data_IF_904425840309
#
_entry.id   IF_904425840309
#
_cell.length_a   1.000
_cell.length_b   1.000
_cell.length_c   1.000
_cell.angle_alpha   90.00
_cell.angle_beta   90.00
_cell.angle_gamma   90.00
#
_symmetry.space_group_name_H-M   'P 1'
#
loop_
_entity.id
_entity.type
_entity.pdbx_description
1 polymer ?
#
# COMPACT_ATOMS: atom_id res chain seq x y z
N UNK A 1 35.26 40.97 -16.53
CA UNK A 1 34.60 40.76 -15.14
C UNK A 1 33.73 40.11 -15.24
N UNK A 2 33.82 38.91 -15.70
CA UNK A 2 32.50 37.49 -15.82
C UNK A 2 32.41 37.08 -13.96
N UNK A 3 30.90 37.51 -14.02
CA UNK A 3 30.22 37.07 -12.98
C UNK A 3 29.59 35.96 -12.86
N UNK A 4 30.92 34.86 -12.14
CA UNK A 4 30.40 33.53 -11.96
C UNK A 4 29.27 33.31 -11.03
N UNK A 5 27.88 32.86 -11.73
CA UNK A 5 26.82 32.73 -11.66
C UNK A 5 27.32 31.36 -10.91
N UNK A 6 26.97 31.19 -9.52
CA UNK A 6 26.75 30.35 -8.68
C UNK A 6 25.20 29.74 -8.76
N UNK A 7 25.53 28.45 -9.61
CA UNK A 7 23.84 27.41 -9.69
C UNK A 7 24.44 26.70 -8.32
N UNK A 8 23.33 27.33 -7.86
CA UNK A 8 22.68 26.35 -6.61
C UNK A 8 21.97 25.30 -7.40
N UNK A 9 22.17 24.29 -7.36
CA UNK A 9 21.14 23.22 -7.43
C UNK A 9 20.13 23.30 -6.12
N UNK A 10 18.38 23.54 -7.12
CA UNK A 10 17.52 23.37 -6.04
C UNK A 10 17.25 22.12 -5.06
N UNK A 11 17.74 22.73 -3.70
CA UNK A 11 17.45 22.12 -2.48
C UNK A 11 16.51 20.75 -2.59
N UNK A 12 17.39 19.54 -2.52
CA UNK A 12 16.83 18.20 -2.68
C UNK A 12 15.43 17.73 -3.18
N UNK A 13 14.94 17.59 -4.58
CA UNK A 13 13.61 17.37 -5.19
C UNK A 13 13.61 16.12 -4.74
N UNK A 14 12.71 15.26 -3.56
CA UNK A 14 12.49 13.91 -3.03
C UNK A 14 12.37 13.32 -5.07
N UNK A 15 13.05 12.23 -4.88
CA UNK A 15 12.99 11.45 -6.31
C UNK A 15 11.46 11.19 -6.56
N UNK A 16 11.06 11.56 -7.73
CA UNK A 16 9.43 11.15 -7.76
C UNK A 16 9.51 11.08 -9.47
N UNK A 17 8.44 10.16 -10.09
CA UNK A 17 8.17 9.90 -11.34
C UNK A 17 6.30 10.28 -11.40
N UNK A 18 6.09 10.58 -12.49
CA UNK A 18 4.83 11.12 -13.21
C UNK A 18 4.06 9.93 -14.16
N UNK A 19 3.46 9.67 -13.34
CA UNK A 19 2.32 8.35 -13.95
C UNK A 19 1.06 8.59 -14.18
N UNK A 20 0.68 8.07 -15.20
CA UNK A 20 -0.78 8.27 -15.00
C UNK A 20 -1.59 6.53 -14.53
N UNK A 21 -2.79 6.47 -14.49
CA UNK A 21 -3.49 5.15 -13.94
C UNK A 21 -4.40 4.76 -15.52
N UNK A 22 -4.20 3.53 -15.59
CA UNK A 22 -6.01 2.98 -16.30
C UNK A 22 -6.92 2.52 -15.85
N UNK A 23 -7.75 2.64 -16.50
CA UNK A 23 -9.12 2.10 -15.15
C UNK A 23 -9.64 1.23 -17.03
N UNK A 24 -10.23 0.46 -16.48
CA UNK A 24 -11.03 -0.43 -17.10
C UNK A 24 -12.51 -1.23 -16.49
N UNK A 25 -13.74 -0.75 -17.14
CA UNK A 25 -14.67 -1.26 -17.07
C UNK A 25 -14.72 -2.11 -18.11
N UNK A 26 -15.23 -3.31 -17.29
CA UNK A 26 -15.48 -4.85 -17.74
C UNK A 26 -16.51 -5.32 -17.36
N UNK A 27 -17.34 -6.22 -17.97
CA UNK A 27 -18.58 -6.75 -18.69
C UNK A 27 -18.48 -7.86 -17.05
N UNK A 28 -19.16 -8.36 -16.08
CA UNK A 28 -19.25 -8.99 -15.03
C UNK A 28 -19.52 -10.42 -15.69
N UNK A 29 -19.23 -11.57 -15.17
CA UNK A 29 -19.46 -12.91 -16.45
C UNK A 29 -19.70 -13.73 -14.82
N UNK A 30 -20.57 -15.09 -15.34
CA UNK A 30 -20.79 -15.56 -14.31
C UNK A 30 -22.16 -15.32 -13.46
N UNK A 31 -22.38 -15.97 -12.21
CA UNK A 31 -23.47 -15.76 -11.38
C UNK A 31 -23.94 -14.39 -11.41
N UNK A 32 -22.52 -13.60 -10.69
CA UNK A 32 -22.65 -12.00 -10.12
C UNK A 32 -22.97 -11.22 -11.29
N UNK A 33 -23.09 -11.84 -12.22
CA UNK A 33 -23.73 -11.17 -13.74
C UNK A 33 -24.91 -10.55 -13.89
N UNK A 34 -26.33 -11.29 -12.84
CA UNK A 34 -27.80 -11.22 -12.91
C UNK A 34 -28.11 -9.95 -11.65
N UNK A 35 -26.71 -9.42 -10.95
CA UNK A 35 -26.59 -8.53 -9.60
C UNK A 35 -26.22 -7.27 -10.28
N UNK A 36 -25.11 -7.56 -11.22
CA UNK A 36 -24.31 -6.58 -11.44
C UNK A 36 -23.56 -6.27 -12.67
N UNK A 37 -23.82 -5.73 -14.18
CA UNK A 37 -23.46 -6.03 -15.45
C UNK A 37 -22.14 -5.67 -15.57
N UNK A 38 -21.40 -4.83 -14.82
CA UNK A 38 -20.16 -3.72 -15.38
C UNK A 38 -19.78 -3.63 -13.89
N UNK A 39 -18.38 -3.78 -14.12
CA UNK A 39 -17.01 -3.51 -12.86
C UNK A 39 -16.03 -2.76 -13.16
N UNK A 40 -15.73 -2.23 -12.41
CA UNK A 40 -14.18 -1.41 -12.78
C UNK A 40 -13.33 -2.17 -12.00
N UNK A 41 -11.91 -2.58 -13.02
CA UNK A 41 -10.64 -2.64 -12.44
C UNK A 41 -9.42 -1.86 -12.63
N UNK A 42 -8.52 -2.11 -12.00
CA UNK A 42 -7.50 -1.12 -12.18
C UNK A 42 -6.63 -2.20 -13.22
N UNK A 43 -5.95 -1.54 -14.46
CA UNK A 43 -5.78 -2.31 -15.91
C UNK A 43 -4.14 -1.82 -15.49
N UNK A 44 -3.71 -0.60 -15.63
CA UNK A 44 -2.21 -0.29 -15.61
C UNK A 44 -1.91 0.65 -15.02
N UNK A 45 -0.69 1.03 -14.70
CA UNK A 45 0.06 2.26 -14.65
C UNK A 45 1.22 2.56 -15.29
N UNK A 46 1.35 3.29 -16.09
CA UNK A 46 1.97 3.92 -17.08
C UNK A 46 2.95 5.53 -16.95
N UNK A 47 4.19 5.23 -17.14
CA UNK A 47 4.49 6.47 -17.85
C UNK A 47 3.33 8.04 -18.14
N UNK A 48 4.02 9.52 -17.45
CA UNK A 48 3.10 9.78 -17.86
C UNK A 48 3.63 10.52 -18.95
N UNK A 49 2.82 10.40 -19.86
CA UNK A 49 3.56 11.51 -21.54
C UNK A 49 2.93 12.58 -21.47
N UNK A 50 3.54 13.73 -22.44
CA UNK A 50 3.28 14.58 -23.06
C UNK A 50 1.52 14.76 -24.10
N UNK A 51 1.05 13.72 -23.99
CA UNK A 51 0.00 13.54 -25.35
C UNK A 51 -1.00 13.52 -24.69
N UNK A 52 -0.66 12.56 -22.90
CA UNK A 52 -2.24 12.07 -22.11
C UNK A 52 -2.94 13.54 -21.67
N UNK A 53 -2.44 14.79 -21.81
CA UNK A 53 -2.74 15.92 -21.38
C UNK A 53 -2.90 15.93 -19.93
N UNK A 54 -4.13 16.99 -19.39
CA UNK A 54 -4.41 16.93 -17.72
C UNK A 54 -5.78 16.96 -16.80
N UNK A 55 -5.89 15.87 -18.22
CA UNK A 55 -8.15 15.57 -18.00
C UNK A 55 -7.77 14.28 -18.24
N UNK A 56 -9.17 13.64 -17.26
CA UNK A 56 -9.55 12.27 -17.54
C UNK A 56 -10.32 12.03 -18.98
N UNK A 57 -9.83 11.04 -19.53
CA UNK A 57 -10.20 10.87 -21.05
C UNK A 57 -10.39 9.61 -21.05
N UNK A 58 -11.71 9.15 -22.04
CA UNK A 58 -11.86 7.99 -22.46
C UNK A 58 -11.33 7.45 -23.33
N UNK A 59 -10.28 6.57 -23.55
CA UNK A 59 -9.74 5.72 -24.75
C UNK A 59 -10.45 5.02 -25.54
N UNK A 60 -11.10 4.06 -25.24
CA UNK A 60 -12.09 3.05 -26.17
C UNK A 60 -13.64 2.91 -25.14
N UNK A 61 -14.25 2.54 -26.05
CA UNK A 61 -15.74 2.72 -25.34
C UNK A 61 -16.20 1.71 -26.05
N UNK A 62 -16.85 0.48 -25.70
CA UNK A 62 -17.51 -0.58 -26.74
C UNK A 62 -18.52 -1.16 -25.80
N UNK A 63 -19.28 -2.57 -26.47
CA UNK A 63 -20.28 -3.02 -25.74
C UNK A 63 -19.71 -4.21 -25.03
N UNK A 64 -18.39 -4.59 -25.04
CA UNK A 64 -18.04 -4.80 -24.21
C UNK A 64 -16.81 -4.59 -22.67
N UNK A 65 -17.07 -3.01 -22.81
CA UNK A 65 -16.77 -2.31 -21.54
C UNK A 65 -15.88 -0.81 -22.06
N UNK A 66 -15.13 -0.45 -21.33
CA UNK A 66 -14.73 1.16 -21.63
C UNK A 66 -12.99 1.36 -20.84
N UNK A 67 -12.25 1.70 -21.31
CA UNK A 67 -10.71 1.82 -21.17
C UNK A 67 -10.40 3.35 -20.55
N UNK A 68 -10.11 3.79 -19.75
CA UNK A 68 -10.11 5.22 -18.91
C UNK A 68 -8.73 5.47 -18.50
N UNK A 69 -8.36 6.27 -19.03
CA UNK A 69 -6.81 7.40 -18.47
C UNK A 69 -7.51 8.27 -17.53
N UNK A 70 -6.82 8.32 -16.78
CA UNK A 70 -6.36 9.19 -15.50
C UNK A 70 -4.59 9.38 -15.33
N UNK A 71 -4.22 10.96 -16.09
CA UNK A 71 -3.11 11.31 -16.12
C UNK A 71 -2.77 12.20 -14.72
N UNK A 72 -1.31 12.59 -14.72
CA UNK A 72 -0.68 13.63 -13.75
C UNK A 72 -0.98 12.88 -12.30
N UNK A 73 -0.81 11.72 -11.98
CA UNK A 73 -0.14 11.07 -10.78
C UNK A 73 1.38 11.31 -10.60
N UNK A 74 1.32 12.08 -9.07
CA UNK A 74 3.11 12.16 -8.75
C UNK A 74 3.45 10.95 -8.07
N UNK A 75 3.82 9.98 -8.45
CA UNK A 75 5.01 9.47 -7.06
C UNK A 75 5.95 9.48 -6.67
N UNK A 76 5.97 9.67 -5.06
CA UNK A 76 7.34 10.37 -4.34
C UNK A 76 7.76 9.59 -3.72
N UNK A 77 9.25 9.40 -2.94
CA UNK A 77 9.51 8.67 -2.79
C UNK A 77 10.14 9.47 -1.26
N UNK A 78 9.34 8.54 -0.18
CA UNK A 78 9.79 9.45 1.22
C UNK A 78 10.93 8.60 2.07
N UNK A 79 12.16 9.15 2.66
CA UNK A 79 13.08 8.04 3.25
C UNK A 79 12.37 7.21 4.49
N UNK A 80 11.38 8.17 5.62
CA UNK A 80 10.83 8.02 6.19
C UNK A 80 9.97 6.65 6.35
N UNK A 81 9.89 6.39 4.91
CA UNK A 81 9.05 5.01 4.14
C UNK A 81 9.85 4.02 3.44
N UNK A 82 10.81 4.03 3.62
CA UNK A 82 11.62 2.97 3.03
C UNK A 82 11.88 1.70 3.56
N UNK A 83 11.23 1.09 4.58
CA UNK A 83 11.06 -0.16 4.71
C UNK A 83 9.86 -0.63 4.08
N UNK A 84 8.81 0.18 3.81
CA UNK A 84 7.12 -0.04 3.18
C UNK A 84 7.86 -0.28 1.60
N UNK A 85 9.03 0.64 1.02
CA UNK A 85 9.12 0.08 -0.65
C UNK A 85 9.85 -1.16 -0.56
N UNK A 86 11.07 -1.12 0.96
CA UNK A 86 11.80 -2.41 0.63
C UNK A 86 10.84 -4.27 0.83
N UNK A 87 9.67 -3.84 1.70
CA UNK A 87 8.49 -4.79 1.70
C UNK A 87 8.22 -5.15 0.20
N UNK A 88 7.61 -4.01 -0.28
CA UNK A 88 7.05 -3.74 -1.67
C UNK A 88 8.03 -4.95 -2.28
N UNK A 89 9.57 -4.08 -3.17
CA UNK A 89 10.37 -4.62 -4.11
C UNK A 89 10.86 -6.07 -3.81
N UNK A 90 10.85 -6.51 -2.82
CA UNK A 90 11.20 -7.79 -2.10
C UNK A 90 10.43 -8.67 -1.92
N UNK A 91 9.21 -8.39 -2.55
CA UNK A 91 7.71 -9.25 -3.07
C UNK A 91 8.01 -10.13 -3.99
N UNK A 92 7.33 -11.59 -4.01
CA UNK A 92 7.52 -11.81 -4.87
C UNK A 92 6.77 -11.14 -6.83
N UNK A 93 5.75 -10.31 -6.21
CA UNK A 93 5.41 -9.42 -6.89
C UNK A 93 5.59 -7.78 -7.21
N UNK A 94 6.20 -7.31 -7.33
CA UNK A 94 6.10 -6.09 -7.00
C UNK A 94 5.64 -5.49 -7.99
N UNK A 95 4.73 -4.08 -7.17
CA UNK A 95 3.38 -4.01 -7.70
C UNK A 95 3.78 -1.90 -7.59
N UNK A 96 2.73 -1.04 -8.33
CA UNK A 96 1.68 -0.39 -7.74
C UNK A 96 0.79 -0.80 -7.07
N UNK A 97 0.68 0.14 -5.96
CA UNK A 97 -0.60 0.37 -5.08
C UNK A 97 -1.85 1.59 -5.72
N UNK A 98 -2.86 1.17 -6.32
CA UNK A 98 -4.11 2.50 -6.71
C UNK A 98 -4.77 2.18 -5.73
N UNK A 99 -5.45 3.72 -5.02
CA UNK A 99 -6.11 3.40 -4.40
C UNK A 99 -7.59 4.33 -5.16
N UNK A 100 -8.76 3.60 -5.84
CA UNK A 100 -9.72 4.56 -6.15
C UNK A 100 -10.98 4.45 -4.88
N UNK A 101 -11.79 5.20 -5.85
CA UNK A 101 -13.20 5.77 -5.64
C UNK A 101 -14.29 5.10 -6.31
N UNK A 102 -15.48 4.76 -6.51
CA UNK A 102 -16.58 5.20 -7.05
C UNK A 102 -17.02 6.33 -6.99
N UNK A 103 -17.83 7.56 -8.21
CA UNK A 103 -17.60 8.94 -8.24
C UNK A 103 -18.82 9.22 -9.06
N UNK A 104 -19.47 10.28 -9.06
CA UNK A 104 -20.40 10.61 -9.80
C UNK A 104 -19.57 12.05 -10.73
N UNK A 105 -19.20 11.68 -11.54
CA UNK A 105 -18.09 12.88 -12.62
C UNK A 105 -19.44 12.77 -13.67
N UNK A 106 -20.50 13.86 -13.68
CA UNK A 106 -20.85 14.01 -14.62
C UNK A 106 -20.38 14.47 -16.09
N UNK A 107 -19.12 15.28 -15.69
CA UNK A 107 -17.74 15.35 -16.82
C UNK A 107 -17.32 14.52 -17.50
N UNK A 108 -17.74 13.03 -16.92
CA UNK A 108 -17.21 12.32 -17.65
C UNK A 108 -18.20 11.01 -18.05
N UNK A 109 -18.93 11.46 -17.22
CA UNK A 109 -20.07 10.15 -17.35
C UNK A 109 -21.35 10.04 -16.91
N UNK A 110 -22.41 9.93 -17.58
CA UNK A 110 -23.29 10.00 -16.92
C UNK A 110 -24.05 8.41 -15.69
N UNK A 111 -22.69 7.73 -15.55
CA UNK A 111 -23.01 7.10 -14.76
C UNK A 111 -21.19 6.91 -13.76
N UNK A 112 -21.66 5.99 -12.62
CA UNK A 112 -20.80 6.51 -11.85
C UNK A 112 -19.27 5.93 -12.44
N UNK A 113 -18.12 6.37 -11.86
CA UNK A 113 -16.49 6.19 -12.98
C UNK A 113 -15.52 5.43 -11.57
N UNK A 114 -14.63 4.66 -11.91
CA UNK A 114 -13.77 4.22 -10.98
C UNK A 114 -12.58 5.38 -10.98
N UNK A 115 -12.64 6.53 -9.92
CA UNK A 115 -11.51 7.44 -10.17
C UNK A 115 -10.42 7.11 -9.24
N UNK A 116 -9.02 7.16 -9.93
CA UNK A 116 -8.17 6.97 -9.04
C UNK A 116 -7.89 8.24 -8.10
N UNK A 117 -7.54 7.99 -6.67
CA UNK A 117 -6.91 9.16 -5.96
C UNK A 117 -5.69 8.70 -5.96
N UNK A 118 -4.84 7.83 -5.29
CA UNK A 118 -3.42 8.02 -4.74
C UNK A 118 -2.66 6.95 -5.61
N UNK A 119 -1.59 6.67 -5.90
CA UNK A 119 -0.72 5.95 -6.45
C UNK A 119 0.37 5.94 -5.62
N UNK A 120 0.85 4.73 -4.86
CA UNK A 120 1.93 4.44 -4.35
C UNK A 120 2.80 3.41 -4.45
N UNK A 121 4.01 3.06 -4.04
CA UNK A 121 5.02 2.03 -4.35
C UNK A 121 5.51 1.64 -2.32
N UNK A 122 4.78 2.03 -1.86
CA UNK A 122 4.82 1.63 -0.48
C UNK A 122 4.24 0.38 -0.04
N UNK A 123 4.38 -0.66 0.88
CA UNK A 123 3.28 -1.49 1.27
C UNK A 123 2.85 -0.78 2.30
N UNK A 124 3.13 -0.04 3.05
CA UNK A 124 3.01 0.54 4.20
C UNK A 124 1.33 1.50 3.80
N UNK A 125 1.65 2.63 3.03
CA UNK A 125 0.68 3.27 2.50
C UNK A 125 -0.86 2.45 1.79
N UNK A 126 -0.39 1.14 1.53
CA UNK A 126 -1.63 0.17 0.87
C UNK A 126 -2.01 -0.12 2.44
N UNK A 127 -1.43 -0.80 3.59
CA UNK A 127 -2.00 -0.96 4.68
C UNK A 127 -2.84 -0.08 5.14
N UNK A 128 -2.18 1.38 5.24
CA UNK A 128 -3.01 2.48 5.83
C UNK A 128 -4.57 2.53 5.34
N UNK A 129 -4.04 2.21 3.71
CA UNK A 129 -5.99 2.53 2.77
C UNK A 129 -6.58 1.47 3.04
N UNK A 130 -6.15 0.06 3.08
CA UNK A 130 -6.77 -1.20 3.67
C UNK A 130 -7.37 -0.95 5.17
N UNK A 131 -6.48 -0.35 6.21
CA UNK A 131 -7.37 -0.36 7.64
C UNK A 131 -8.41 0.59 7.52
N UNK A 132 -8.17 1.82 6.42
CA UNK A 132 -9.01 2.95 6.11
C UNK A 132 -10.67 2.60 5.48
N UNK A 133 -10.42 1.01 4.67
CA UNK A 133 -11.33 0.71 4.17
C UNK A 133 -11.46 1.12 3.12
N UNK A 134 -10.55 1.71 2.15
CA UNK A 134 -10.61 2.24 1.01
C UNK A 134 -10.55 0.92 -0.37
N UNK A 135 -10.57 1.07 -1.04
CA UNK A 135 -10.27 0.25 -2.56
C UNK A 135 -9.12 0.33 -3.06
N UNK A 136 -8.22 -0.56 -2.89
CA UNK A 136 -7.00 -0.78 -3.28
C UNK A 136 -6.74 -2.03 -4.29
N UNK A 137 -6.29 -1.72 -5.51
CA UNK A 137 -5.97 -2.71 -6.21
C UNK A 137 -4.21 -2.21 -6.97
N UNK A 138 -3.77 -3.74 -7.53
CA UNK A 138 -2.25 -3.90 -7.88
C UNK A 138 -2.08 -3.82 -8.76
N UNK A 139 -1.29 -3.74 -9.43
CA UNK A 139 -0.44 -3.92 -11.23
C UNK A 139 0.99 -4.18 -10.83
N UNK A 140 1.73 -4.86 -11.76
CA UNK A 140 2.98 -4.93 -11.60
C UNK A 140 3.93 -3.65 -12.03
N UNK A 141 4.96 -3.14 -11.32
CA UNK A 141 5.82 -2.21 -11.69
C UNK A 141 6.73 -2.73 -12.79
N UNK A 142 7.24 -2.42 -13.36
CA UNK A 142 7.98 -2.27 -14.46
C UNK A 142 9.17 -2.40 -13.79
N UNK A 143 10.08 -3.25 -14.37
CA UNK A 143 11.67 -3.69 -14.07
C UNK A 143 12.70 -2.37 -13.45
N UNK A 144 12.76 -1.15 -13.93
CA UNK A 144 13.13 -0.25 -14.21
C UNK A 144 12.64 0.52 -12.83
N UNK A 145 11.48 0.97 -12.64
CA UNK A 145 10.83 1.03 -11.40
C UNK A 145 11.15 0.28 -10.25
N UNK A 146 11.20 -0.89 -10.40
CA UNK A 146 11.19 -1.96 -9.64
C UNK A 146 12.73 -2.09 -8.71
N UNK A 147 13.73 -1.19 -9.98
CA UNK A 147 15.21 -1.18 -9.44
C UNK A 147 15.34 0.04 -8.58
N UNK A 148 14.83 1.51 -9.26
CA UNK A 148 14.65 2.64 -8.88
C UNK A 148 14.35 2.40 -7.57
N UNK A 149 13.70 2.01 -7.04
CA UNK A 149 12.66 1.92 -5.75
C UNK A 149 13.64 1.02 -4.41
N UNK A 150 14.23 0.23 -5.49
CA UNK A 150 15.30 -0.88 -4.60
C UNK A 150 16.29 -0.43 -4.02
N UNK A 151 16.81 0.59 -5.03
CA UNK A 151 17.93 1.52 -4.68
C UNK A 151 18.25 2.74 -3.74
N UNK A 152 17.18 3.26 -3.65
CA UNK A 152 15.72 4.15 -3.02
C UNK A 152 15.81 3.34 -1.41
N UNK A 153 15.25 2.65 -1.65
CA UNK A 153 15.13 1.61 0.06
C UNK A 153 16.21 1.49 0.47
N UNK A 154 17.38 0.75 -0.19
CA UNK A 154 18.47 0.62 0.45
C UNK A 154 19.19 1.69 0.90
N UNK A 155 19.76 2.57 0.42
CA UNK A 155 19.88 3.95 0.80
C UNK A 155 19.98 4.61 2.13
N UNK A 156 18.46 4.33 2.29
CA UNK A 156 17.55 4.85 3.33
C UNK A 156 17.17 3.88 3.89
N UNK A 157 16.73 2.89 4.03
CA UNK A 157 16.31 1.75 4.84
C UNK A 157 17.20 1.49 6.14
N UNK A 158 17.44 1.57 7.63
CA UNK A 158 18.29 1.66 8.61
C UNK A 158 17.30 0.57 9.29
N UNK A 159 17.28 -0.86 9.51
CA UNK A 159 17.00 -1.76 10.44
C UNK A 159 16.37 -1.13 11.66
N UNK A 160 15.55 -1.35 12.27
CA UNK A 160 15.77 -0.84 13.88
C UNK A 160 16.08 -2.36 14.71
N UNK A 161 16.48 -2.05 15.21
CA UNK A 161 17.12 -2.63 16.49
C UNK A 161 16.14 -3.25 17.64
N UNK A 162 14.91 -4.45 16.93
CA UNK A 162 14.38 -4.44 17.78
C UNK A 162 14.65 -5.32 19.60
N UNK A 163 14.78 -4.33 20.37
CA UNK A 163 14.98 -4.59 21.52
C UNK A 163 13.85 -5.05 21.80
N UNK A 164 13.62 -6.43 22.30
CA UNK A 164 13.21 -7.56 22.85
C UNK A 164 12.87 -6.79 24.39
N UNK A 165 11.61 -5.61 24.72
CA UNK A 165 11.22 -5.31 25.63
C UNK A 165 10.76 -6.68 26.95
N UNK A 166 11.05 -6.86 27.49
CA UNK A 166 10.80 -8.21 28.35
C UNK A 166 8.99 -7.65 28.88
N UNK A 167 8.06 -7.65 29.01
CA UNK A 167 6.89 -7.58 29.33
C UNK A 167 7.18 -7.13 30.71
N UNK A 168 6.88 -5.82 31.52
CA UNK A 168 6.85 -5.70 33.00
C UNK A 168 5.89 -6.07 33.99
N UNK A 169 5.48 -7.64 33.07
CA UNK A 169 4.33 -8.16 33.27
C UNK A 169 4.99 -9.62 34.84
N UNK A 170 6.27 -9.57 35.22
CA UNK A 170 6.67 -10.49 36.02
C UNK A 170 7.02 -9.60 37.09
N UNK A 171 6.37 -8.84 37.60
CA UNK A 171 6.71 -8.78 39.02
C UNK A 171 6.31 -9.44 39.94
N UNK A 172 7.25 -10.37 41.16
CA UNK A 172 6.71 -11.33 41.40
C UNK A 172 6.15 -10.71 42.95
N UNK A 173 5.31 -11.71 42.81
CA UNK A 173 3.76 -11.50 43.71
C UNK A 173 4.44 -11.22 44.80
N UNK A 174 4.62 -10.20 45.48
CA UNK A 174 4.75 -10.15 47.03
C UNK A 174 3.82 -10.27 48.01
N UNK A 175 3.89 -10.64 48.92
CA UNK A 175 2.99 -11.13 50.16
C UNK A 175 2.42 -9.63 50.66
N UNK A 176 1.77 -9.75 51.96
CA UNK A 176 1.22 -8.58 52.16
C UNK A 176 2.44 -7.70 53.14
N UNK A 177 3.41 -8.28 52.86
CA UNK A 177 4.49 -8.12 54.54
C UNK A 177 5.88 -7.93 53.47
N UNK A 178 5.51 -7.67 52.01
CA UNK A 178 6.65 -7.92 51.18
C UNK A 178 7.83 -8.28 50.74
N UNK A 179 7.66 -10.01 51.22
CA UNK A 179 7.99 -10.95 50.82
C UNK A 179 7.69 -11.99 49.49
N UNK A 180 8.42 -12.93 48.92
CA UNK A 180 8.35 -12.99 47.39
C UNK A 180 7.40 -14.27 47.69
N UNK A 181 6.30 -14.49 47.83
CA UNK A 181 5.46 -15.23 47.95
C UNK A 181 5.05 -16.58 46.87
N UNK A 182 5.42 -17.71 48.53
CA UNK A 182 5.58 -18.71 47.70
C UNK A 182 4.02 -19.29 47.38
N UNK A 183 4.38 -20.17 45.47
CA UNK A 183 3.38 -20.58 45.34
C UNK A 183 3.23 -21.87 45.51
N UNK A 184 2.79 -22.26 46.74
CA UNK A 184 2.84 -23.64 46.66
C UNK A 184 1.74 -24.41 45.89
N UNK A 185 2.05 -25.27 44.77
CA UNK A 185 1.54 -26.04 43.95
C UNK A 185 1.12 -27.57 44.37
N UNK A 186 -0.22 -27.38 45.16
CA UNK A 186 -0.36 -28.83 45.44
C UNK A 186 -0.86 -29.83 44.59
N UNK A 187 0.68 -31.14 45.06
CA UNK A 187 0.24 -32.17 44.03
C UNK A 187 -0.77 -32.81 44.73
N UNK A 188 -1.81 -33.14 43.58
CA UNK A 188 -3.06 -33.89 43.62
C UNK A 188 -2.88 -35.43 43.06
N UNK A 189 -2.01 -35.77 44.20
CA UNK A 189 -1.41 -37.48 43.88
C UNK A 189 -2.80 -38.18 44.64
N UNK A 190 -3.15 -39.10 43.67
CA UNK A 190 -3.48 -40.03 43.93
C UNK A 190 -4.42 -40.72 45.01
N UNK A 191 -6.44 -40.50 44.58
CA UNK A 191 -7.24 -41.42 45.19
C UNK A 191 -7.06 -42.57 44.75
N UNK A 192 -6.48 -43.42 45.35
CA UNK A 192 -6.60 -45.01 45.22
C UNK A 192 -8.08 -45.51 45.52
N UNK A 193 -9.01 -46.19 44.28
CA UNK A 193 -10.03 -46.69 44.87
C UNK A 193 -9.61 -48.51 45.28
N UNK A 194 -9.70 -48.88 46.32
CA UNK A 194 -9.51 -50.20 46.41
C UNK A 194 -11.23 -50.67 46.65
N UNK A 195 -11.06 -51.77 45.48
CA UNK A 195 -12.24 -52.47 45.54
C UNK A 195 -12.66 -53.79 46.94
N UNK A 196 -14.06 -54.28 46.99
CA UNK A 196 -14.11 -55.10 48.00
C UNK A 196 -15.48 -55.35 47.26
#
# INVERSE_FOLDING_TARGET
MTLNHWYYPPMSSRPSIDVAVVMRRERVQGDMAKWQTWRWVLDDVTPQEENFGHTPKCLREGDDGALWLFPNFKVELFSDDAEGYLLNVTSPDPCFFVMWRMEERVALSEELVAVPERVSLSYHDAGRWLDAQETIEQVAAAPDIVQWVREFANDHYTPEVKRRQRPQSFQALTDRFGQPAKVTTGDRSGRKVDGG
#
